data_IF_966877416382
#
_entry.id   IF_966877416382
#
_cell.length_a   1.000
_cell.length_b   1.000
_cell.length_c   1.000
_cell.angle_alpha   90.00
_cell.angle_beta   90.00
_cell.angle_gamma   90.00
#
_symmetry.space_group_name_H-M   'P 1'
#
loop_
_entity.id
_entity.type
_entity.pdbx_description
1 polymer ?
#
# COMPACT_ATOMS: atom_id res chain seq x y z
N UNK A 1 -1.28 -16.75 21.18
CA UNK A 1 -0.36 -16.95 19.90
C UNK A 1 0.53 -16.35 20.43
N UNK A 2 1.74 -16.96 20.24
CA UNK A 2 3.26 -16.07 20.70
C UNK A 2 3.60 -14.93 19.47
N UNK A 3 4.12 -14.07 19.28
CA UNK A 3 4.23 -12.80 17.82
C UNK A 3 5.61 -13.13 17.86
N UNK A 4 6.38 -14.02 18.63
CA UNK A 4 7.73 -13.76 18.35
C UNK A 4 8.18 -12.43 17.96
N UNK A 5 9.76 -12.18 17.61
CA UNK A 5 10.31 -10.81 17.68
C UNK A 5 10.06 -9.80 17.01
N UNK A 6 10.12 -9.00 17.20
CA UNK A 6 9.27 -7.52 17.23
C UNK A 6 10.46 -7.69 15.73
N UNK A 7 10.11 -7.29 14.44
CA UNK A 7 10.82 -6.89 13.36
C UNK A 7 10.89 -5.44 12.59
N UNK A 8 9.67 -5.29 12.21
CA UNK A 8 9.46 -3.60 12.09
C UNK A 8 8.28 -3.17 12.63
N UNK A 9 8.35 -1.61 12.49
CA UNK A 9 7.14 -0.79 13.15
C UNK A 9 7.23 0.05 12.46
N UNK A 10 5.42 0.25 11.84
CA UNK A 10 4.98 1.32 11.11
C UNK A 10 4.42 1.85 12.19
N UNK A 11 4.77 3.08 12.34
CA UNK A 11 4.49 4.29 13.19
C UNK A 11 3.77 5.53 12.40
N UNK A 12 3.01 6.36 12.37
CA UNK A 12 2.72 7.34 12.11
C UNK A 12 3.85 8.76 12.24
N UNK A 13 4.31 8.75 10.49
CA UNK A 13 5.18 9.56 10.98
C UNK A 13 5.14 11.14 12.03
N UNK A 14 6.12 11.14 12.17
CA UNK A 14 5.87 12.74 13.31
C UNK A 14 6.13 13.56 12.01
N UNK A 15 7.24 13.46 10.90
CA UNK A 15 7.08 14.97 9.68
C UNK A 15 6.41 15.59 9.17
N UNK A 16 4.51 14.48 9.05
CA UNK A 16 3.49 15.29 8.65
C UNK A 16 3.02 16.29 9.78
N UNK A 17 3.45 16.56 11.08
CA UNK A 17 2.97 17.26 12.48
C UNK A 17 3.64 18.35 11.96
N UNK A 18 5.00 18.03 11.52
CA UNK A 18 5.92 19.52 11.09
C UNK A 18 5.56 20.34 9.97
N UNK A 19 5.14 19.67 8.71
CA UNK A 19 4.60 20.50 7.95
C UNK A 19 3.04 20.72 7.87
N UNK A 20 2.17 20.09 8.63
CA UNK A 20 0.67 20.39 9.14
C UNK A 20 0.99 21.64 10.29
N UNK A 21 1.97 21.61 11.11
CA UNK A 21 2.36 22.84 12.12
C UNK A 21 2.66 23.95 11.63
N UNK A 22 3.71 23.98 10.67
CA UNK A 22 4.04 24.93 10.09
C UNK A 22 2.89 25.91 9.33
N UNK A 23 1.86 25.03 8.47
CA UNK A 23 0.32 26.10 8.26
C UNK A 23 -0.11 26.25 9.32
N UNK A 24 -0.45 25.76 10.59
CA UNK A 24 -1.59 25.87 11.10
C UNK A 24 -0.78 27.08 12.14
N UNK A 25 0.59 27.03 12.41
CA UNK A 25 1.21 28.12 12.65
C UNK A 25 1.29 29.93 12.13
N UNK A 26 1.49 29.34 11.09
CA UNK A 26 1.45 30.62 9.93
C UNK A 26 -0.23 31.13 10.06
N UNK A 27 -1.28 30.57 9.81
CA UNK A 27 -2.29 31.24 9.79
C UNK A 27 -2.70 31.68 10.93
N UNK A 28 -2.26 31.15 12.36
CA UNK A 28 -2.27 31.75 13.64
C UNK A 28 -1.80 33.03 13.31
N UNK A 29 -0.47 33.02 13.01
CA UNK A 29 0.06 34.00 12.69
C UNK A 29 -0.34 35.30 12.34
N UNK A 30 -1.02 35.21 10.92
CA UNK A 30 -1.99 35.88 10.24
C UNK A 30 -3.31 36.08 11.01
N UNK A 31 -3.80 35.49 11.48
CA UNK A 31 -5.14 35.69 12.21
C UNK A 31 -4.68 36.71 13.79
N UNK A 32 -3.37 36.38 14.39
CA UNK A 32 -2.88 37.57 15.42
C UNK A 32 -2.55 38.98 14.61
N UNK A 33 -2.10 38.75 13.24
CA UNK A 33 -1.82 39.79 12.48
C UNK A 33 -3.12 40.71 12.17
N UNK A 34 -4.25 40.24 11.65
CA UNK A 34 -5.38 40.90 11.79
C UNK A 34 -6.03 41.40 12.75
N UNK A 35 -5.71 41.07 14.17
CA UNK A 35 -6.05 41.42 15.12
C UNK A 35 -5.13 42.37 15.61
N UNK A 36 -4.46 42.44 15.59
CA UNK A 36 -3.38 43.49 16.08
C UNK A 36 -4.24 44.71 15.46
N UNK A 37 -4.31 44.66 13.59
CA UNK A 37 -4.16 45.37 12.71
C UNK A 37 -5.43 45.92 13.25
N UNK A 38 -6.36 45.08 13.47
CA UNK A 38 -7.87 45.99 14.21
C UNK A 38 -7.90 46.86 15.02
N UNK A 39 -6.20 46.73 15.87
CA UNK A 39 -6.69 47.36 17.35
C UNK A 39 -5.28 48.50 17.00
N UNK A 40 -4.84 48.60 16.01
CA UNK A 40 -3.97 49.77 15.98
C UNK A 40 -4.39 50.64 14.82
N UNK A 41 -4.92 50.34 13.60
CA UNK A 41 -5.39 50.71 12.77
C UNK A 41 -6.64 51.56 12.71
N UNK A 42 -7.21 52.94 12.29
CA UNK A 42 -8.43 53.91 12.80
C UNK A 42 -9.60 52.99 12.11
N UNK A 43 -10.49 53.15 12.89
CA UNK A 43 -11.69 52.41 12.52
C UNK A 43 -12.33 52.93 11.33
N UNK A 44 -11.92 53.37 10.28
CA UNK A 44 -12.18 53.19 8.99
C UNK A 44 -13.02 52.02 7.93
N UNK A 45 -14.25 52.32 7.59
CA UNK A 45 -15.10 51.07 7.06
C UNK A 45 -14.11 50.01 6.00
N UNK A 46 -13.13 50.92 5.24
CA UNK A 46 -12.97 49.69 4.91
C UNK A 46 -11.26 49.22 4.95
N UNK A 47 -10.57 49.27 6.25
CA UNK A 47 -9.29 49.28 7.46
C UNK A 47 -10.08 47.95 8.14
N UNK A 48 -10.99 48.57 8.61
CA UNK A 48 -12.00 47.68 9.83
C UNK A 48 -12.36 46.68 9.41
N UNK A 49 -13.07 46.48 8.10
CA UNK A 49 -13.60 45.67 7.38
C UNK A 49 -12.02 44.48 7.14
N UNK A 50 -11.13 44.81 6.58
CA UNK A 50 -9.90 44.24 6.33
C UNK A 50 -9.49 43.26 6.98
N UNK A 51 -9.23 43.88 8.30
CA UNK A 51 -8.32 43.77 9.57
C UNK A 51 -9.26 42.40 10.43
N UNK A 52 -10.66 42.20 10.44
CA UNK A 52 -11.52 41.81 10.61
C UNK A 52 -11.59 39.97 9.69
N UNK A 53 -11.92 40.74 8.60
CA UNK A 53 -11.62 39.45 7.21
C UNK A 53 -10.55 38.59 7.76
N UNK A 54 -9.22 39.46 7.78
CA UNK A 54 -7.83 38.48 8.04
C UNK A 54 -7.92 38.04 9.39
N UNK A 55 -8.69 38.31 10.44
CA UNK A 55 -8.50 37.59 11.61
C UNK A 55 -8.99 36.12 10.91
N UNK A 56 -10.63 35.70 10.72
CA UNK A 56 -11.56 34.91 10.53
C UNK A 56 -11.22 34.19 9.53
N UNK A 57 -10.25 34.45 8.61
CA UNK A 57 -9.97 33.87 7.76
C UNK A 57 -8.45 32.95 7.90
N UNK A 58 -8.09 33.48 8.68
CA UNK A 58 -6.50 32.87 9.35
C UNK A 58 -7.35 32.22 10.31
N UNK A 59 -7.88 32.59 11.14
CA UNK A 59 -8.35 31.20 12.14
C UNK A 59 -9.24 30.12 11.42
N UNK A 60 -9.94 30.34 9.98
CA UNK A 60 -10.77 29.27 9.47
C UNK A 60 -9.69 28.37 8.28
N UNK A 61 -8.50 28.76 8.07
CA UNK A 61 -7.49 28.42 7.61
C UNK A 61 -6.98 27.45 8.46
N UNK A 62 -6.67 28.18 10.06
CA UNK A 62 -5.82 27.07 10.96
C UNK A 62 -7.04 25.84 11.01
N UNK A 63 -8.03 26.26 11.12
CA UNK A 63 -8.82 25.09 11.60
C UNK A 63 -9.38 23.99 10.51
N UNK A 64 -9.32 24.33 9.57
CA UNK A 64 -9.22 23.29 8.10
C UNK A 64 -8.29 22.73 8.23
N UNK A 65 -6.83 23.63 8.37
CA UNK A 65 -5.39 22.55 8.60
C UNK A 65 -5.33 21.51 9.54
N UNK A 66 -6.20 21.98 10.72
CA UNK A 66 -5.75 20.97 11.89
C UNK A 66 -6.82 20.16 11.65
N UNK A 67 -7.97 20.46 11.23
CA UNK A 67 -9.10 19.30 10.91
C UNK A 67 -8.49 18.56 9.83
N UNK A 68 -8.02 18.61 9.00
CA UNK A 68 -7.31 18.17 7.95
C UNK A 68 -5.72 16.83 8.10
N UNK A 69 -5.08 17.52 9.43
CA UNK A 69 -4.21 16.94 9.86
C UNK A 69 -4.88 15.57 10.57
N UNK A 70 -5.79 16.12 11.74
CA UNK A 70 -5.95 14.69 12.49
C UNK A 70 -6.93 13.54 11.77
N UNK A 71 -7.57 14.30 10.57
CA UNK A 71 -8.10 12.82 9.42
C UNK A 71 -7.20 11.94 9.05
N UNK A 72 -6.07 12.40 8.01
CA UNK A 72 -5.19 12.45 7.77
C UNK A 72 -3.81 11.22 8.89
N UNK A 73 -4.09 11.85 10.12
CA UNK A 73 -3.21 10.76 10.70
C UNK A 73 -4.07 10.12 11.75
N UNK A 74 -5.30 10.35 11.80
CA UNK A 74 -6.06 8.95 12.34
C UNK A 74 -5.91 7.43 11.46
N UNK A 75 -4.87 7.45 12.08
CA UNK A 75 -4.29 5.84 11.09
C UNK A 75 -4.18 4.86 12.02
N UNK A 76 -4.51 3.52 12.03
CA UNK A 76 -3.48 2.21 12.84
C UNK A 76 -2.38 2.02 12.61
N UNK A 77 -1.76 1.92 13.65
CA UNK A 77 -0.26 1.90 13.80
C UNK A 77 -0.13 -0.17 13.85
N UNK A 78 0.96 -0.22 13.10
CA UNK A 78 2.00 -1.50 13.05
C UNK A 78 2.53 -2.05 13.22
N UNK A 79 3.20 -3.11 13.82
CA UNK A 79 4.12 -3.86 14.93
C UNK A 79 4.16 -4.99 13.65
N UNK A 80 4.97 -5.50 12.79
CA UNK A 80 5.35 -6.77 12.18
C UNK A 80 6.61 -7.43 13.92
N UNK A 81 5.97 -8.69 13.50
CA UNK A 81 6.98 -9.82 14.13
C UNK A 81 6.57 -11.33 13.59
N UNK A 82 8.10 -11.68 13.56
CA UNK A 82 7.80 -12.67 13.01
C UNK A 82 6.37 -13.98 13.02
N UNK A 83 5.74 -14.30 13.21
CA UNK A 83 4.57 -14.79 13.29
C UNK A 83 3.51 -14.46 12.76
N UNK A 84 3.48 -12.35 12.79
CA UNK A 84 1.99 -12.36 12.52
C UNK A 84 2.28 -10.58 12.57
N UNK A 85 1.47 -9.82 12.06
CA UNK A 85 1.26 -8.11 12.17
C UNK A 85 -0.08 -7.72 12.91
N UNK A 86 0.73 -7.23 14.19
CA UNK A 86 0.15 -6.21 15.13
C UNK A 86 -0.68 -4.95 14.87
N UNK A 87 -1.99 -4.88 14.56
CA UNK A 87 -2.11 -3.92 14.63
C UNK A 87 -3.10 -2.62 15.34
N UNK A 88 -2.96 -1.88 16.21
CA UNK A 88 -2.80 -0.74 17.07
C UNK A 88 -3.81 -0.20 16.45
N UNK A 89 -5.21 0.19 16.75
CA UNK A 89 -5.72 1.28 17.02
C UNK A 89 -6.89 1.91 17.62
N UNK A 90 -6.17 2.68 18.33
CA UNK A 90 -7.64 3.25 19.04
C UNK A 90 -7.32 2.49 20.70
N UNK A 91 -8.52 2.07 20.78
CA UNK A 91 -8.64 0.88 22.22
C UNK A 91 -8.49 -0.30 21.79
N UNK A 92 -8.65 -0.61 20.43
CA UNK A 92 -8.42 -2.02 19.40
C UNK A 92 -7.02 -2.70 19.15
N UNK A 93 -6.84 -3.55 19.67
CA UNK A 93 -5.41 -4.50 19.28
C UNK A 93 -5.69 -5.64 18.36
N UNK A 94 -5.36 -6.31 17.23
CA UNK A 94 -5.93 -7.13 16.79
C UNK A 94 -4.40 -7.81 16.47
N UNK A 95 -4.21 -8.81 16.08
CA UNK A 95 -3.33 -9.70 15.72
C UNK A 95 -3.45 -10.56 14.87
N UNK A 96 -3.01 -10.26 13.30
CA UNK A 96 -2.74 -11.02 12.06
C UNK A 96 -1.78 -12.15 12.15
N UNK A 97 -2.15 -13.17 12.16
CA UNK A 97 -1.16 -14.24 12.12
C UNK A 97 -0.35 -14.27 10.58
N UNK A 98 0.71 -14.53 10.23
CA UNK A 98 1.77 -13.96 9.23
C UNK A 98 0.77 -15.00 7.55
N UNK A 99 0.59 -16.82 8.75
CA UNK A 99 -0.13 -17.74 7.89
C UNK A 99 -1.65 -16.91 7.67
N UNK A 100 -2.49 -16.04 7.78
CA UNK A 100 -3.44 -15.97 7.40
C UNK A 100 -3.56 -14.47 6.41
N UNK A 101 -2.03 -13.96 6.39
CA UNK A 101 -1.97 -13.06 5.25
C UNK A 101 -1.86 -13.89 3.76
N UNK A 102 -3.08 -13.41 3.33
CA UNK A 102 -3.71 -14.00 1.73
C UNK A 102 -3.16 -12.91 0.48
N UNK A 103 -3.28 -11.80 0.67
CA UNK A 103 -3.07 -10.67 -0.54
C UNK A 103 -2.59 -9.91 0.11
N UNK A 104 -1.14 -9.56 -0.54
CA UNK A 104 -0.14 -7.94 -0.32
C UNK A 104 0.05 -7.63 -1.69
N UNK A 105 -0.40 -6.39 -1.21
CA UNK A 105 -0.37 -5.49 -3.07
C UNK A 105 0.37 -4.03 -2.42
N UNK A 106 1.25 -3.76 -3.59
CA UNK A 106 1.96 -2.58 -3.42
C UNK A 106 1.86 -1.95 -4.83
N UNK A 107 1.36 -0.53 -4.10
CA UNK A 107 0.81 0.46 -5.08
C UNK A 107 1.38 1.95 -5.04
N UNK A 108 1.26 2.88 -6.19
CA UNK A 108 1.36 4.13 -5.61
C UNK A 108 0.73 5.06 -5.61
N UNK A 109 0.67 6.28 -5.21
CA UNK A 109 -0.18 7.39 -5.11
C UNK A 109 0.65 8.54 -5.19
N UNK A 110 0.40 9.53 -5.75
CA UNK A 110 0.74 10.68 -6.25
C UNK A 110 2.18 10.61 -6.79
N UNK A 111 2.76 11.71 -6.97
CA UNK A 111 4.16 11.93 -7.67
C UNK A 111 5.55 11.09 -6.97
N UNK A 112 5.17 9.30 -6.49
CA UNK A 112 6.45 8.84 -6.49
C UNK A 112 6.98 8.03 -7.13
N UNK A 113 8.49 7.82 -7.36
CA UNK A 113 9.20 7.23 -8.52
C UNK A 113 9.05 5.64 -8.45
N UNK A 114 8.41 5.31 -7.28
CA UNK A 114 7.64 3.66 -6.95
C UNK A 114 7.02 3.99 -5.81
N UNK A 115 6.44 2.44 -5.93
CA UNK A 115 5.54 2.10 -5.09
C UNK A 115 6.00 2.30 -3.15
N UNK A 116 4.39 2.88 -2.84
CA UNK A 116 4.89 3.79 -1.56
C UNK A 116 3.97 3.40 -0.80
N UNK A 117 2.25 2.46 -1.08
CA UNK A 117 1.39 1.76 -0.50
C UNK A 117 2.26 0.20 -0.22
N UNK A 118 1.68 -0.08 0.30
CA UNK A 118 1.32 -1.52 0.71
C UNK A 118 -0.25 -1.58 1.46
N UNK A 119 -1.02 -2.57 0.80
CA UNK A 119 -1.81 -3.01 1.27
C UNK A 119 -1.91 -4.83 1.55
N UNK A 120 -2.97 -5.14 2.49
CA UNK A 120 -2.55 -6.09 2.62
C UNK A 120 -3.95 -6.80 3.25
N UNK A 121 -4.57 -8.24 3.06
CA UNK A 121 -5.55 -8.63 3.77
C UNK A 121 -5.31 -10.00 4.00
N UNK A 122 -6.24 -10.31 5.70
CA UNK A 122 -6.34 -11.69 5.93
C UNK A 122 -7.20 -12.53 5.24
N UNK A 123 -7.34 -13.85 5.71
CA UNK A 123 -8.27 -14.91 4.83
C UNK A 123 -9.48 -14.14 5.34
N UNK A 124 -10.53 -14.42 4.86
CA UNK A 124 -12.03 -14.31 4.66
C UNK A 124 -12.03 -12.88 5.10
N UNK A 125 -10.94 -12.29 4.90
CA UNK A 125 -11.61 -10.10 4.92
C UNK A 125 -11.66 -9.86 3.58
N UNK A 126 -12.79 -9.35 3.48
CA UNK A 126 -12.81 -8.37 2.45
C UNK A 126 -12.20 -6.95 2.42
N UNK A 127 -11.57 -6.41 3.90
CA UNK A 127 -11.00 -5.32 4.04
C UNK A 127 -9.36 -5.43 4.03
N UNK A 128 -9.14 -4.30 3.10
CA UNK A 128 -7.73 -3.59 3.13
C UNK A 128 -7.45 -2.90 4.25
N UNK A 129 -6.42 -3.74 4.88
CA UNK A 129 -5.34 -3.26 6.06
C UNK A 129 -4.20 -2.28 4.48
N UNK A 130 -3.56 -0.84 5.39
CA UNK A 130 -2.96 -0.31 4.40
C UNK A 130 -1.82 0.34 5.56
N UNK A 131 -0.42 0.20 5.31
CA UNK A 131 0.60 0.75 5.31
C UNK A 131 0.42 2.32 4.62
N UNK A 132 0.77 3.07 4.10
CA UNK A 132 1.20 4.46 3.26
C UNK A 132 2.44 5.20 3.97
N UNK A 133 2.74 5.70 3.12
CA UNK A 133 3.81 6.93 2.79
C UNK A 133 3.86 7.75 4.02
N UNK A 134 2.56 7.53 4.73
CA UNK A 134 2.44 8.28 6.21
C UNK A 134 2.61 7.77 7.39
N UNK A 135 3.04 6.30 7.39
CA UNK A 135 4.06 5.28 8.12
C UNK A 135 5.09 5.51 7.64
N UNK A 136 6.09 5.28 8.98
CA UNK A 136 7.35 5.12 9.28
C UNK A 136 8.03 3.41 8.73
N UNK A 137 8.94 3.50 9.06
CA UNK A 137 9.45 2.00 8.08
C UNK A 137 9.86 1.19 7.06
N UNK A 138 10.53 0.42 7.10
CA UNK A 138 10.51 -0.49 5.88
C UNK A 138 9.31 -1.34 5.57
N UNK A 139 8.67 -1.19 4.13
CA UNK A 139 8.07 -1.69 3.63
C UNK A 139 8.30 -3.09 3.16
N UNK A 140 9.79 -3.46 2.86
CA UNK A 140 10.77 -4.38 2.55
C UNK A 140 10.51 -5.86 3.30
N UNK A 141 10.22 -5.29 4.67
CA UNK A 141 10.24 -5.91 5.81
C UNK A 141 8.76 -7.12 5.86
N UNK A 142 7.84 -6.47 5.49
CA UNK A 142 6.65 -7.58 5.38
C UNK A 142 6.62 -8.33 3.96
N UNK A 143 7.17 -8.03 2.89
CA UNK A 143 7.53 -7.76 1.61
C UNK A 143 8.27 -9.58 2.08
N UNK A 144 9.38 -9.19 2.70
CA UNK A 144 10.12 -10.36 2.83
C UNK A 144 9.58 -11.33 3.35
N UNK A 145 9.22 -11.29 4.94
CA UNK A 145 8.32 -11.85 6.05
C UNK A 145 7.23 -12.76 5.05
N UNK A 146 6.35 -12.14 4.17
CA UNK A 146 4.89 -12.78 3.69
C UNK A 146 5.88 -13.74 2.55
N UNK A 147 6.92 -13.01 1.61
CA UNK A 147 7.33 -14.07 0.84
C UNK A 147 7.88 -15.10 1.40
N UNK A 148 8.94 -15.36 2.44
CA UNK A 148 9.28 -16.57 3.48
C UNK A 148 8.35 -17.50 3.89
N UNK A 149 7.46 -17.08 4.76
CA UNK A 149 6.60 -17.80 5.47
C UNK A 149 5.22 -18.58 4.73
N UNK A 150 4.38 -17.12 4.16
CA UNK A 150 3.53 -17.76 2.63
C UNK A 150 3.72 -18.80 1.63
N UNK A 151 5.12 -18.50 0.84
CA UNK A 151 5.94 -19.92 0.01
C UNK A 151 5.65 -21.13 0.60
N UNK A 152 6.12 -20.86 2.23
CA UNK A 152 6.46 -21.87 2.80
C UNK A 152 5.04 -22.75 3.14
N UNK A 153 3.99 -22.30 3.32
CA UNK A 153 2.35 -22.75 3.62
C UNK A 153 1.70 -22.62 2.32
N UNK A 154 2.05 -22.60 1.00
CA UNK A 154 1.77 -22.51 -0.25
C UNK A 154 2.39 -23.49 -0.72
N UNK A 155 3.30 -24.09 -0.54
CA UNK A 155 4.62 -25.12 -1.28
C UNK A 155 3.24 -26.06 -1.07
N UNK A 156 3.61 -26.56 0.71
CA UNK A 156 3.03 -27.47 1.23
C UNK A 156 1.24 -28.07 0.72
N UNK A 157 1.40 -27.16 0.30
CA UNK A 157 -0.53 -26.76 -0.06
C UNK A 157 -0.40 -27.14 -1.61
N UNK A 158 0.80 -26.96 -2.47
CA UNK A 158 0.67 -27.37 -3.94
C UNK A 158 1.74 -28.96 -3.91
N UNK A 159 1.86 -29.49 -3.23
CA UNK A 159 2.45 -30.31 -2.81
C UNK A 159 1.32 -31.89 -2.48
N UNK A 160 0.20 -31.15 -2.12
CA UNK A 160 -1.13 -31.95 -1.75
C UNK A 160 -1.62 -31.96 -2.90
N UNK A 161 -1.36 -31.39 -3.76
CA UNK A 161 -1.78 -31.12 -5.44
C UNK A 161 -3.13 -30.10 -5.71
N UNK A 162 -2.93 -28.84 -4.63
CA UNK A 162 -3.59 -28.10 -4.69
C UNK A 162 -3.31 -27.08 -5.98
N UNK A 163 -4.45 -26.20 -6.32
CA UNK A 163 -4.10 -25.29 -6.93
C UNK A 163 -3.82 -23.78 -6.53
N UNK A 164 -3.37 -22.94 -6.40
CA UNK A 164 -3.15 -22.19 -5.51
C UNK A 164 -3.65 -20.95 -6.58
N UNK A 165 -4.01 -20.07 -6.32
CA UNK A 165 -4.74 -18.49 -7.10
C UNK A 165 -3.68 -17.03 -6.36
N UNK A 166 -3.53 -15.85 -7.95
CA UNK A 166 -3.20 -15.10 -6.90
C UNK A 166 -3.80 -13.87 -8.35
N UNK A 167 -4.03 -13.11 -7.53
CA UNK A 167 -4.91 -12.09 -8.14
C UNK A 167 -3.89 -10.73 -8.94
N UNK A 168 -4.71 -10.34 -9.86
CA UNK A 168 -3.68 -9.31 -10.43
C UNK A 168 -4.52 -7.98 -11.32
N UNK A 169 -3.83 -7.08 -11.90
CA UNK A 169 -4.43 -6.16 -12.30
C UNK A 169 -3.73 -5.88 -13.56
N UNK A 170 -5.01 -5.48 -15.06
CA UNK A 170 -4.04 -5.23 -16.01
C UNK A 170 -3.25 -4.05 -16.03
N UNK A 171 -1.92 -4.09 -16.76
CA UNK A 171 -1.34 -2.36 -16.32
C UNK A 171 -2.15 -1.66 -17.17
N UNK A 172 -2.86 -1.47 -17.78
CA UNK A 172 -3.43 -0.52 -17.97
C UNK A 172 -4.71 0.01 -17.02
N UNK A 173 -4.94 -0.71 -16.52
CA UNK A 173 -6.14 -1.02 -15.16
C UNK A 173 -5.13 -0.03 -13.91
N UNK A 174 -3.35 -0.49 -13.39
CA UNK A 174 -3.03 0.16 -12.51
C UNK A 174 -2.46 1.69 -13.14
N UNK A 175 -1.91 1.32 -14.26
CA UNK A 175 -1.88 3.50 -14.97
C UNK A 175 -3.22 4.48 -14.77
N UNK A 176 -4.29 3.73 -15.40
CA UNK A 176 -5.80 4.16 -14.85
C UNK A 176 -5.89 4.76 -13.62
N UNK A 177 -5.37 3.83 -12.86
CA UNK A 177 -5.67 3.76 -11.24
C UNK A 177 -4.88 5.26 -10.55
N UNK A 178 -3.18 5.21 -11.07
CA UNK A 178 -2.48 5.65 -10.64
C UNK A 178 -2.80 7.27 -11.08
N UNK A 179 -3.15 7.86 -12.03
CA UNK A 179 -3.71 8.96 -12.42
C UNK A 179 -5.60 9.28 -11.99
N UNK A 180 -6.21 8.68 -11.57
CA UNK A 180 -7.72 8.93 -11.15
C UNK A 180 -8.03 8.43 -9.95
N UNK A 181 -7.30 7.71 -8.99
CA UNK A 181 -7.39 7.45 -7.55
C UNK A 181 -7.19 7.88 -6.53
N UNK A 182 -8.15 8.89 -5.64
CA UNK A 182 -8.45 10.14 -5.17
C UNK A 182 -7.86 9.47 -4.35
N UNK A 183 -7.69 8.35 -3.70
CA UNK A 183 -7.59 7.29 -2.87
C UNK A 183 -7.01 6.06 -2.56
N UNK A 184 -6.12 5.88 -1.59
CA UNK A 184 -6.05 4.14 -1.51
C UNK A 184 -7.04 2.91 -1.99
N UNK A 185 -8.25 3.44 -1.09
CA UNK A 185 -9.65 2.75 -1.33
C UNK A 185 -10.21 2.66 -2.52
N UNK A 186 -10.08 3.62 -3.66
CA UNK A 186 -10.34 3.43 -4.62
C UNK A 186 -9.37 2.69 -5.16
N UNK A 187 -8.06 2.74 -5.54
CA UNK A 187 -7.35 1.98 -6.64
C UNK A 187 -7.40 0.09 -5.83
N UNK A 188 -7.72 -0.29 -4.58
CA UNK A 188 -8.29 -1.34 -4.03
C UNK A 188 -9.47 -1.69 -4.51
N UNK A 189 -10.41 -1.44 -5.17
CA UNK A 189 -11.88 -1.31 -5.16
C UNK A 189 -11.74 -2.31 -6.82
N UNK A 190 -10.71 -2.05 -7.30
CA UNK A 190 -10.57 -2.41 -8.86
C UNK A 190 -10.72 -3.91 -9.65
N UNK A 191 -11.56 -4.03 -10.39
CA UNK A 191 -11.78 -5.47 -11.09
C UNK A 191 -10.81 -6.01 -10.62
N UNK A 192 -9.93 -7.41 -10.58
CA UNK A 192 -9.17 -8.21 -10.70
C UNK A 192 -9.08 -9.42 -11.09
N UNK A 193 -8.18 -9.98 -11.89
CA UNK A 193 -8.59 -11.04 -12.29
C UNK A 193 -7.38 -12.32 -11.79
N UNK A 194 -7.76 -13.70 -12.23
CA UNK A 194 -6.80 -14.76 -11.51
C UNK A 194 -6.03 -15.15 -12.50
N UNK A 195 -4.80 -15.49 -11.68
CA UNK A 195 -3.71 -16.03 -12.37
C UNK A 195 -3.29 -16.97 -11.25
N UNK A 196 -3.34 -18.72 -11.89
CA UNK A 196 -3.22 -19.80 -11.00
C UNK A 196 -1.73 -20.49 -11.02
N UNK A 197 -1.51 -21.53 -10.37
CA UNK A 197 -0.47 -22.28 -10.05
C UNK A 197 -0.62 -23.51 -9.58
N UNK A 198 -0.12 -24.48 -10.44
CA UNK A 198 -0.07 -25.70 -9.48
C UNK A 198 1.23 -26.65 -9.59
N UNK A 199 1.60 -28.07 -9.66
CA UNK A 199 2.30 -28.46 -10.02
C UNK A 199 2.89 -28.78 -11.46
N UNK A 200 1.54 -28.61 -12.36
CA UNK A 200 1.69 -28.83 -13.77
C UNK A 200 1.76 -27.56 -15.32
N UNK A 201 1.04 -26.88 -14.34
CA UNK A 201 0.48 -25.66 -14.84
C UNK A 201 0.29 -24.68 -14.90
N UNK A 202 0.92 -22.99 -15.35
CA UNK A 202 0.51 -21.50 -15.00
C UNK A 202 -0.65 -21.63 -15.83
N UNK A 203 -1.75 -21.19 -15.15
CA UNK A 203 -3.49 -20.85 -15.81
C UNK A 203 -3.49 -19.18 -16.00
N UNK A 204 -3.51 -18.88 -17.10
CA UNK A 204 -3.75 -17.34 -17.30
C UNK A 204 -5.12 -17.20 -18.10
N UNK A 205 -5.92 -16.59 -18.08
CA UNK A 205 -7.11 -16.28 -18.87
C UNK A 205 -7.60 -17.57 -18.88
N UNK A 206 -8.01 -18.60 -18.40
CA UNK A 206 -8.60 -19.78 -18.14
C UNK A 206 -7.73 -20.55 -19.52
N UNK A 207 -6.39 -20.27 -19.75
CA UNK A 207 -5.64 -20.90 -20.23
C UNK A 207 -4.69 -21.91 -19.76
N UNK A 208 -4.30 -23.01 -20.08
CA UNK A 208 -3.19 -23.62 -19.14
C UNK A 208 -2.52 -24.18 -19.82
N UNK A 209 -1.06 -22.99 -19.45
CA UNK A 209 0.12 -23.70 -20.06
C UNK A 209 1.27 -24.31 -19.00
N UNK A 210 1.70 -25.51 -19.56
CA UNK A 210 2.26 -26.53 -18.88
C UNK A 210 3.81 -25.90 -18.55
N UNK A 211 4.11 -25.79 -16.98
CA UNK A 211 5.38 -25.23 -16.60
C UNK A 211 6.56 -25.77 -17.41
N UNK A 212 6.50 -27.10 -18.15
CA UNK A 212 7.46 -27.68 -18.95
C UNK A 212 7.77 -27.08 -19.70
N UNK A 213 6.68 -25.92 -20.47
CA UNK A 213 7.33 -24.93 -21.40
C UNK A 213 7.40 -23.68 -21.44
N UNK A 214 7.46 -23.66 -20.00
CA UNK A 214 7.90 -22.21 -19.15
C UNK A 214 9.55 -22.15 -19.24
N UNK A 215 9.75 -20.72 -19.77
CA UNK A 215 11.22 -20.24 -19.14
C UNK A 215 10.74 -19.64 -17.83
N UNK A 216 12.18 -19.36 -16.69
CA UNK A 216 12.22 -18.80 -15.70
C UNK A 216 12.12 -16.94 -15.84
N UNK A 217 11.57 -16.29 -14.61
CA UNK A 217 11.33 -14.90 -14.81
C UNK A 217 11.78 -14.62 -15.10
N UNK A 218 11.54 -13.82 -16.32
CA UNK A 218 12.36 -12.36 -16.97
C UNK A 218 11.80 -10.84 -16.31
N UNK A 219 13.33 -10.26 -15.88
CA UNK A 219 12.76 -8.85 -15.38
C UNK A 219 13.40 -7.99 -16.86
N UNK A 220 12.62 -7.60 -17.12
CA UNK A 220 12.68 -5.99 -18.05
C UNK A 220 12.93 -4.69 -17.70
N UNK A 221 13.24 -3.83 -17.34
CA UNK A 221 13.44 -2.36 -17.26
C UNK A 221 12.22 -1.75 -16.80
N UNK A 222 11.74 -1.80 -18.45
CA UNK A 222 10.19 -0.68 -18.42
C UNK A 222 9.27 -1.32 -18.17
N UNK A 223 9.19 -2.78 -18.64
CA UNK A 223 7.57 -3.94 -17.87
C UNK A 223 7.83 -4.86 -17.50
N UNK A 224 8.42 -4.24 -15.86
CA UNK A 224 8.52 -5.31 -14.76
C UNK A 224 9.02 -6.80 -15.20
N UNK A 225 8.00 -7.69 -15.37
CA UNK A 225 8.42 -9.58 -14.76
C UNK A 225 7.40 -9.69 -16.34
N UNK A 226 8.04 -11.03 -17.17
CA UNK A 226 7.19 -11.89 -17.66
C UNK A 226 8.12 -13.42 -17.42
N UNK A 227 7.00 -13.74 -18.29
CA UNK A 227 6.85 -15.47 -18.16
C UNK A 227 6.97 -15.45 -19.81
N UNK A 228 7.62 -16.43 -20.39
CA UNK A 228 7.67 -16.91 -21.75
C UNK A 228 7.61 -17.95 -21.97
N UNK A 229 7.17 -18.64 -22.76
CA UNK A 229 7.36 -20.03 -23.13
C UNK A 229 8.86 -20.32 -24.03
N UNK A 230 8.92 -21.84 -24.54
CA UNK A 230 10.36 -22.18 -24.57
C UNK A 230 10.09 -21.09 -26.48
N UNK A 231 8.89 -20.92 -27.30
CA UNK A 231 9.30 -20.18 -28.57
C UNK A 231 9.75 -18.63 -27.95
N UNK A 232 9.55 -18.27 -27.09
CA UNK A 232 10.07 -16.87 -26.68
C UNK A 232 8.69 -15.90 -26.84
N UNK A 233 7.69 -16.60 -27.29
CA UNK A 233 6.23 -15.81 -26.94
C UNK A 233 6.16 -15.77 -25.49
N UNK A 234 5.18 -14.31 -25.15
CA UNK A 234 5.08 -13.79 -23.42
C UNK A 234 3.59 -14.44 -23.08
N UNK A 235 3.83 -15.27 -22.14
CA UNK A 235 2.63 -16.06 -21.22
C UNK A 235 1.79 -15.31 -20.36
N UNK A 236 2.82 -14.76 -20.16
CA UNK A 236 2.44 -13.74 -18.63
C UNK A 236 3.16 -12.52 -18.36
N UNK A 237 2.58 -11.42 -17.45
CA UNK A 237 3.42 -10.11 -17.63
C UNK A 237 3.08 -9.36 -16.67
N UNK A 238 3.76 -9.62 -15.43
CA UNK A 238 3.11 -8.62 -14.54
C UNK A 238 4.50 -7.76 -13.54
N UNK A 239 3.96 -6.98 -12.65
CA UNK A 239 4.52 -6.23 -11.96
C UNK A 239 4.69 -6.30 -10.24
N UNK A 240 5.69 -5.57 -9.62
CA UNK A 240 5.32 -5.39 -8.49
C UNK A 240 3.90 -4.83 -7.73
N UNK A 241 3.38 -3.77 -9.05
CA UNK A 241 2.31 -3.03 -8.90
C UNK A 241 1.26 -3.59 -9.71
N UNK A 242 1.08 -4.58 -10.43
CA UNK A 242 0.09 -5.30 -11.15
C UNK A 242 -0.39 -7.03 -10.48
N UNK A 243 0.66 -7.53 -9.53
CA UNK A 243 0.45 -8.97 -8.99
C UNK A 243 0.47 -9.01 -7.64
N UNK A 244 -1.13 -9.32 -6.83
CA UNK A 244 -0.72 -9.74 -5.32
C UNK A 244 0.07 -10.62 -5.01
N UNK A 245 0.67 -10.04 -3.83
CA UNK A 245 1.92 -11.25 -3.86
C UNK A 245 2.88 -11.46 -4.40
N UNK A 246 3.30 -10.52 -4.87
CA UNK A 246 4.11 -11.01 -6.28
C UNK A 246 5.18 -11.99 -6.03
N UNK A 247 6.19 -11.06 -4.84
CA UNK A 247 7.23 -12.03 -4.24
C UNK A 247 6.92 -14.23 -4.05
N UNK A 248 6.10 -13.52 -3.21
CA UNK A 248 5.34 -15.31 -3.03
C UNK A 248 5.39 -15.87 -4.90
N UNK A 249 4.41 -15.67 -5.63
CA UNK A 249 4.43 -15.95 -6.79
C UNK A 249 5.69 -16.07 -7.09
N UNK A 250 6.93 -15.01 -7.40
CA UNK A 250 7.81 -15.56 -7.92
C UNK A 250 8.31 -16.88 -7.59
N UNK A 251 8.71 -16.43 -5.88
CA UNK A 251 9.35 -18.09 -5.03
C UNK A 251 8.61 -19.01 -5.48
N UNK A 252 7.33 -19.42 -5.81
CA UNK A 252 6.91 -20.73 -6.01
C UNK A 252 7.38 -21.08 -7.50
N UNK A 253 6.80 -20.07 -8.29
CA UNK A 253 7.32 -20.24 -9.42
C UNK A 253 8.08 -21.35 -9.98
N UNK A 254 9.53 -20.00 -9.03
CA UNK A 254 10.51 -20.22 -9.12
C UNK A 254 11.19 -21.92 -9.01
N UNK A 255 10.63 -22.31 -7.33
CA UNK A 255 10.76 -23.92 -7.27
C UNK A 255 10.07 -24.61 -7.40
N UNK A 256 8.55 -24.02 -8.48
CA UNK A 256 8.12 -25.35 -9.67
C UNK A 256 9.35 -25.76 -10.50
N UNK A 257 9.87 -24.93 -11.18
CA UNK A 257 11.07 -24.63 -12.55
C UNK A 257 12.18 -25.86 -12.03
N UNK A 258 12.45 -25.45 -10.30
CA UNK A 258 13.94 -26.01 -10.28
C UNK A 258 13.31 -27.64 -9.51
N UNK A 259 11.71 -27.65 -9.06
CA UNK A 259 11.68 -29.14 -8.57
C UNK A 259 11.39 -30.20 -10.26
N UNK A 260 11.70 -29.35 -11.11
CA UNK A 260 11.38 -30.46 -12.27
C UNK A 260 12.70 -30.81 -13.89
N UNK A 261 13.94 -29.56 -12.86
CA UNK A 261 15.46 -30.08 -13.57
C UNK A 261 16.31 -31.10 -12.54
#
# INVERSE_FOLDING_TARGET
>A
MEKGKLLQEYKQSSSMWVVYGFFIGLFVLIALGGLALAFLLPNEPGMGFASKFIFVFGLAMAVIFYASAKRKMDKPQYFLYENGIERKYKSQEYLMPVKNLTDLFLFTTGKSPGPNNLAFKSDGSDQWELISIHHSGDIGALIDLNRVKRSEYLWQEIEQGKTIEFNYITTATALKNSFTALSANTFLNSKSKQVSLNKEFLTVNDTNYPLANLQPIQKAALKGYSIKDKTGKEVFSFSETTLWSFAVFAEIYTRLLEARS
#
